data_IF_723853689940
#
_entry.id   IF_723853689940
#
_cell.length_a   1.000
_cell.length_b   1.000
_cell.length_c   1.000
_cell.angle_alpha   90.00
_cell.angle_beta   90.00
_cell.angle_gamma   90.00
#
_symmetry.space_group_name_H-M   'P 1'
#
loop_
_entity.id
_entity.type
_entity.pdbx_description
1 polymer ?
#
# COMPACT_ATOMS: atom_id res chain seq x y z
N UNK A 1 -1.31 -11.17 9.52
CA UNK A 1 -1.77 -10.22 9.01
C UNK A 1 -3.52 -10.61 9.32
N UNK A 2 -4.88 -10.46 9.66
CA UNK A 2 -5.83 -10.61 9.27
C UNK A 2 -6.50 -10.21 7.87
N UNK A 3 -6.88 -10.85 6.83
CA UNK A 3 -7.77 -10.19 6.12
C UNK A 3 -8.83 -9.16 6.55
N UNK A 4 -8.50 -7.98 5.69
CA UNK A 4 -9.28 -6.87 5.26
C UNK A 4 -10.78 -6.80 4.47
N UNK A 5 -12.08 -6.56 5.17
CA UNK A 5 -13.01 -6.63 4.47
C UNK A 5 -12.79 -5.19 3.35
N UNK A 6 -12.09 -4.36 3.33
CA UNK A 6 -12.33 -3.18 2.25
C UNK A 6 -12.53 -3.72 1.14
N UNK A 7 -13.42 -3.02 0.31
CA UNK A 7 -13.76 -3.41 -1.34
C UNK A 7 -12.34 -2.15 -2.10
N UNK A 8 -11.95 -2.68 -2.75
CA UNK A 8 -11.43 -1.98 -3.83
C UNK A 8 -11.27 -2.78 -5.52
N UNK A 9 -11.55 -1.79 -6.12
CA UNK A 9 -11.33 -2.56 -7.65
C UNK A 9 -9.82 -3.08 -8.37
N UNK A 10 -9.13 -3.28 -7.78
CA UNK A 10 -7.58 -3.55 -8.17
C UNK A 10 -7.98 -5.18 -8.08
N UNK A 11 -9.14 -5.37 -7.46
CA UNK A 11 -9.66 -7.23 -6.98
C UNK A 11 -9.87 -7.45 -8.42
N UNK A 12 -10.69 -6.95 -9.60
CA UNK A 12 -10.80 -6.80 -10.67
C UNK A 12 -9.24 -7.09 -11.97
N UNK A 13 -8.41 -6.67 -11.40
CA UNK A 13 -6.90 -6.36 -11.63
C UNK A 13 -6.36 -7.67 -11.75
N UNK A 14 -6.30 -8.10 -10.58
CA UNK A 14 -6.40 -9.49 -10.01
C UNK A 14 -6.72 -11.19 -10.47
N UNK A 15 -7.77 -10.66 -11.22
CA UNK A 15 -8.52 -11.51 -12.03
C UNK A 15 -8.13 -11.98 -13.11
N UNK A 16 -7.65 -10.83 -13.96
CA UNK A 16 -6.86 -10.76 -15.03
C UNK A 16 -5.26 -11.47 -14.92
N UNK A 17 -4.72 -11.30 -13.79
CA UNK A 17 -3.12 -11.36 -13.93
C UNK A 17 -2.79 -11.90 -12.59
N UNK A 18 -2.09 -12.99 -12.31
CA UNK A 18 -1.53 -12.89 -10.95
C UNK A 18 -0.20 -11.50 -10.55
N UNK A 19 -0.69 -11.16 -9.38
CA UNK A 19 -0.60 -9.83 -8.88
C UNK A 19 -0.46 -9.66 -7.00
N UNK A 20 -0.18 -8.76 -6.64
CA UNK A 20 -0.43 -8.45 -5.47
C UNK A 20 -0.65 -7.19 -4.99
N UNK A 21 -1.82 -7.07 -3.66
CA UNK A 21 -2.08 -5.90 -3.64
C UNK A 21 -1.74 -5.29 -1.75
N UNK A 22 -1.51 -4.32 -1.48
CA UNK A 22 -0.56 -3.90 -0.47
C UNK A 22 -1.06 -3.18 0.74
N UNK A 23 -0.82 -2.96 1.69
CA UNK A 23 -1.08 -1.80 2.45
C UNK A 23 0.17 -1.49 2.78
N UNK A 24 0.55 0.04 3.09
CA UNK A 24 1.47 0.34 3.45
C UNK A 24 1.10 1.33 5.04
N UNK A 25 1.87 0.92 5.83
CA UNK A 25 1.52 1.45 6.91
C UNK A 25 1.96 2.92 7.33
N UNK A 26 0.68 4.14 7.40
CA UNK A 26 0.88 5.12 7.27
C UNK A 26 0.17 5.68 8.55
N UNK A 27 0.03 4.80 9.59
CA UNK A 27 -0.47 5.14 11.03
C UNK A 27 0.37 5.74 11.85
N UNK A 28 0.30 7.45 12.69
CA UNK A 28 1.52 7.76 13.52
C UNK A 28 1.71 7.05 14.75
N UNK A 29 0.30 7.00 15.31
CA UNK A 29 -0.22 6.79 16.97
C UNK A 29 -0.34 5.46 17.37
N UNK A 30 -0.33 4.35 16.46
CA UNK A 30 0.16 2.74 16.93
C UNK A 30 -0.93 2.24 15.42
N UNK A 31 -1.18 0.90 15.73
CA UNK A 31 -2.55 0.08 14.93
C UNK A 31 -3.38 0.79 14.37
N UNK A 32 -2.99 1.16 13.09
CA UNK A 32 -4.45 1.68 12.69
C UNK A 32 -4.63 3.02 12.41
N UNK A 33 -4.09 4.16 13.51
CA UNK A 33 -4.29 5.66 13.11
C UNK A 33 -5.54 6.07 13.04
N UNK A 34 -5.87 7.26 12.63
CA UNK A 34 -6.52 7.63 12.27
C UNK A 34 -7.44 7.13 11.02
N UNK A 35 -8.76 7.03 10.66
CA UNK A 35 -9.07 5.79 9.33
C UNK A 35 -9.53 6.62 8.51
N UNK A 36 -8.94 6.15 7.31
CA UNK A 36 -9.61 6.36 5.85
C UNK A 36 -11.07 6.65 5.81
N UNK A 37 -11.90 7.37 5.06
CA UNK A 37 -12.74 8.10 5.60
C UNK A 37 -13.21 8.96 6.67
N UNK A 38 -12.18 9.35 7.79
CA UNK A 38 -11.91 9.94 8.87
C UNK A 38 -12.26 11.11 8.78
N UNK A 39 -13.19 12.43 9.33
CA UNK A 39 -12.66 13.99 8.19
C UNK A 39 -11.98 14.50 9.12
N UNK A 40 -10.80 14.11 9.83
CA UNK A 40 -10.06 14.31 10.82
C UNK A 40 -8.82 13.41 10.25
N UNK A 41 -9.13 12.32 9.04
CA UNK A 41 -7.79 12.21 8.33
C UNK A 41 -7.08 12.75 7.84
N UNK A 42 -5.62 13.11 8.74
CA UNK A 42 -4.76 13.57 8.26
C UNK A 42 -3.44 12.07 7.35
N UNK A 43 -2.61 12.34 6.36
CA UNK A 43 -1.63 11.72 5.43
C UNK A 43 -0.61 11.43 6.49
N UNK A 44 0.10 10.84 6.34
CA UNK A 44 1.60 10.82 7.12
C UNK A 44 2.45 10.90 6.29
N UNK A 45 3.22 12.49 5.46
CA UNK A 45 3.76 12.95 4.54
C UNK A 45 5.47 12.12 4.62
N UNK A 46 5.87 11.37 6.04
CA UNK A 46 6.94 10.77 5.85
C UNK A 46 6.74 9.37 5.40
N UNK A 47 6.06 8.80 4.89
CA UNK A 47 5.87 7.89 4.36
C UNK A 47 6.19 7.68 2.57
N UNK A 48 5.85 8.63 2.29
CA UNK A 48 5.78 9.26 1.34
C UNK A 48 7.22 8.44 0.46
N UNK A 49 8.51 8.82 0.57
CA UNK A 49 9.65 8.27 0.08
C UNK A 49 9.82 6.62 0.56
N UNK A 50 9.42 6.12 1.70
CA UNK A 50 9.09 4.71 1.99
C UNK A 50 8.73 4.38 1.40
N UNK A 51 7.00 4.31 0.52
CA UNK A 51 6.02 3.76 -0.28
C UNK A 51 7.18 3.79 -1.80
N UNK A 52 7.45 5.46 -2.29
CA UNK A 52 8.07 5.10 -3.78
C UNK A 52 9.59 4.37 -3.47
N UNK A 53 10.04 4.38 -2.71
CA UNK A 53 11.44 3.46 -2.44
C UNK A 53 11.14 1.71 -2.73
N UNK A 54 10.19 1.27 -2.01
CA UNK A 54 9.55 0.23 -2.17
C UNK A 54 8.90 -0.25 -3.35
N UNK A 55 8.64 0.79 -4.34
CA UNK A 55 8.24 0.32 -5.25
C UNK A 55 9.34 0.44 -6.39
N UNK A 56 10.42 1.28 -6.44
CA UNK A 56 11.87 1.33 -7.49
C UNK A 56 12.33 0.50 -6.36
N UNK A 57 12.62 -0.35 -5.48
CA UNK A 57 13.25 -1.31 -5.53
C UNK A 57 12.55 -2.70 -5.58
N UNK A 58 11.53 -2.75 -5.84
CA UNK A 58 10.60 -4.08 -6.26
C UNK A 58 11.17 -4.02 -7.99
N UNK A 59 10.69 -2.95 -8.34
CA UNK A 59 11.01 -3.26 -10.11
C UNK A 59 11.93 -3.62 -10.62
N UNK A 60 13.05 -2.92 -9.79
CA UNK A 60 14.80 -3.16 -10.29
C UNK A 60 15.12 -4.94 -9.71
N UNK A 61 14.56 -5.00 -8.40
CA UNK A 61 14.45 -6.84 -8.25
C UNK A 61 13.72 -6.96 -8.99
N UNK A 62 12.97 -7.25 -10.09
CA UNK A 62 12.22 -8.20 -10.94
C UNK A 62 12.54 -7.76 -12.31
N UNK A 63 13.07 -7.06 -12.82
CA UNK A 63 13.35 -6.29 -13.97
C UNK A 63 14.84 -5.90 -14.58
N UNK A 64 15.60 -5.67 -13.40
CA UNK A 64 16.52 -5.83 -13.80
C UNK A 64 17.67 -6.18 -14.86
N UNK A 65 17.79 -5.75 -16.25
CA UNK A 65 18.54 -5.52 -17.55
C UNK A 65 19.86 -6.23 -16.85
N UNK A 66 20.26 -7.57 -16.99
CA UNK A 66 21.58 -8.12 -16.84
C UNK A 66 22.64 -7.97 -17.96
#
# INVERSE_FOLDING_TARGET
SRPTMTSEDFGYMLQARPGAYLLLGNGVDGIGGCSLHNPDYDFNDEILCIGADFWVTLVESQLAVI
#
